data_IF_137494624601
#
_entry.id   IF_137494624601
#
_cell.length_a   1.000
_cell.length_b   1.000
_cell.length_c   1.000
_cell.angle_alpha   90.00
_cell.angle_beta   90.00
_cell.angle_gamma   90.00
#
_symmetry.space_group_name_H-M   'P 1'
#
loop_
_entity.id
_entity.type
_entity.pdbx_description
1 polymer ?
#
# COMPACT_ATOMS: atom_id res chain seq x y z
N UNK A 1 23.17 11.90 -3.09
CA UNK A 1 22.79 10.31 -3.17
C UNK A 1 23.47 10.07 -4.09
N UNK A 2 24.17 8.80 -4.72
CA UNK A 2 24.57 9.05 -6.47
C UNK A 2 23.48 8.68 -7.54
N UNK A 3 23.72 9.12 -8.40
CA UNK A 3 22.88 9.15 -9.22
C UNK A 3 22.39 7.63 -9.72
N UNK A 4 22.96 6.81 -10.13
CA UNK A 4 22.39 5.37 -10.01
C UNK A 4 20.88 4.82 -9.09
N UNK A 5 21.08 5.50 -7.92
CA UNK A 5 19.96 5.34 -7.03
C UNK A 5 18.70 5.76 -7.57
N UNK A 6 18.60 6.70 -8.49
CA UNK A 6 17.64 7.30 -9.25
C UNK A 6 17.34 6.62 -10.47
N UNK A 7 18.10 5.45 -11.35
CA UNK A 7 17.66 4.95 -12.25
C UNK A 7 16.56 3.67 -12.13
N UNK A 8 15.58 3.48 -12.67
CA UNK A 8 14.67 2.61 -12.45
C UNK A 8 14.86 1.63 -13.95
N UNK A 9 14.66 0.42 -13.45
CA UNK A 9 15.26 -0.57 -14.15
C UNK A 9 13.38 -1.16 -14.73
N UNK A 10 12.74 -0.70 -15.91
CA UNK A 10 11.44 -1.56 -16.10
C UNK A 10 11.43 -2.42 -16.07
N UNK A 11 12.88 -3.34 -16.52
CA UNK A 11 12.27 -4.61 -16.78
C UNK A 11 12.70 -5.62 -15.49
N UNK A 12 13.52 -4.68 -15.06
CA UNK A 12 13.57 -5.55 -13.17
C UNK A 12 12.12 -5.40 -12.26
N UNK A 13 11.93 -4.29 -12.24
CA UNK A 13 10.55 -3.65 -11.64
C UNK A 13 9.27 -4.71 -12.45
N UNK A 14 8.98 -4.86 -13.75
CA UNK A 14 8.11 -5.99 -14.10
C UNK A 14 8.39 -7.36 -14.10
N UNK A 15 9.53 -7.95 -13.85
CA UNK A 15 10.17 -9.22 -13.46
C UNK A 15 9.48 -9.51 -12.03
N UNK A 16 9.71 -8.40 -10.94
CA UNK A 16 9.41 -8.37 -9.60
C UNK A 16 8.00 -8.29 -9.64
N UNK A 17 6.99 -7.63 -10.40
CA UNK A 17 5.43 -7.54 -10.53
C UNK A 17 4.97 -9.06 -10.75
N UNK A 18 5.51 -9.61 -11.95
CA UNK A 18 5.03 -10.56 -12.93
C UNK A 18 5.80 -12.56 -11.62
N UNK A 19 6.81 -11.75 -10.36
CA UNK A 19 7.02 -13.15 -9.70
C UNK A 19 5.68 -12.25 -8.77
N UNK A 20 5.50 -11.56 -8.18
CA UNK A 20 4.27 -11.20 -7.35
C UNK A 20 3.18 -12.06 -7.43
N UNK A 21 2.67 -11.79 -8.69
CA UNK A 21 1.46 -12.40 -9.37
C UNK A 21 1.30 -13.50 -9.76
N UNK A 22 2.65 -14.46 -10.03
CA UNK A 22 2.95 -15.39 -9.65
C UNK A 22 2.24 -16.41 -8.49
N UNK A 23 3.11 -15.98 -7.34
CA UNK A 23 3.19 -16.32 -5.95
C UNK A 23 1.92 -16.34 -5.80
N UNK A 24 1.11 -14.89 -5.88
CA UNK A 24 -0.01 -15.13 -5.18
C UNK A 24 -1.22 -15.97 -6.32
N UNK A 25 -1.23 -16.48 -7.46
CA UNK A 25 -1.74 -17.09 -8.00
C UNK A 25 -1.49 -18.53 -7.80
N UNK A 26 0.17 -19.21 -7.64
CA UNK A 26 0.47 -20.19 -7.13
C UNK A 26 -0.51 -20.35 -5.94
N UNK A 27 -0.14 -19.37 -5.05
CA UNK A 27 -0.62 -19.94 -3.16
C UNK A 27 -2.18 -20.13 -3.55
N UNK A 28 -3.42 -19.34 -4.51
CA UNK A 28 -4.62 -19.83 -4.65
C UNK A 28 -4.70 -20.98 -5.10
N UNK A 29 -3.88 -21.03 -6.03
CA UNK A 29 -3.79 -22.78 -6.21
C UNK A 29 -3.86 -24.17 -6.04
N UNK A 30 -2.55 -23.86 -4.66
CA UNK A 30 -1.80 -24.34 -3.48
C UNK A 30 -2.94 -24.90 -2.71
N UNK A 31 -3.96 -23.34 -2.05
CA UNK A 31 -5.18 -23.60 -1.11
C UNK A 31 -6.11 -24.25 -1.84
N UNK A 32 -6.35 -23.81 -3.11
CA UNK A 32 -7.86 -24.79 -3.69
C UNK A 32 -7.68 -26.16 -3.94
N UNK A 33 -6.29 -26.64 -4.17
CA UNK A 33 -5.91 -27.97 -4.15
C UNK A 33 -5.77 -28.83 -2.94
N UNK A 34 -5.83 -28.40 -1.74
CA UNK A 34 -5.08 -28.78 -0.67
C UNK A 34 -6.54 -28.82 0.61
N UNK A 35 -7.61 -27.41 -0.24
CA UNK A 35 -9.08 -27.37 0.73
C UNK A 35 -9.05 -27.98 1.91
N UNK A 36 -8.73 -27.41 3.01
CA UNK A 36 -8.35 -27.47 4.41
C UNK A 36 -8.70 -26.77 5.12
N UNK A 37 -9.36 -26.78 6.06
CA UNK A 37 -9.65 -25.74 7.26
C UNK A 37 -8.29 -25.37 8.09
N UNK A 38 -7.64 -26.43 8.26
CA UNK A 38 -5.89 -26.35 8.42
C UNK A 38 -5.01 -25.76 7.91
N UNK A 39 -5.28 -25.78 6.78
CA UNK A 39 -4.23 -24.82 5.61
C UNK A 39 -4.54 -23.20 5.76
N UNK A 40 -5.78 -23.22 5.45
CA UNK A 40 -6.54 -21.74 5.44
C UNK A 40 -5.79 -20.26 6.29
N UNK A 41 -5.78 -20.58 7.63
CA UNK A 41 -5.23 -19.83 8.26
C UNK A 41 -4.01 -18.90 8.00
N UNK A 42 -2.96 -20.32 7.77
CA UNK A 42 -1.81 -19.92 6.96
C UNK A 42 -1.94 -19.18 5.62
N UNK A 43 -2.81 -20.04 4.92
CA UNK A 43 -2.47 -19.24 3.76
C UNK A 43 -3.48 -17.42 3.52
N UNK A 44 -4.54 -17.60 4.50
CA UNK A 44 -4.70 -15.93 5.05
C UNK A 44 -3.51 -15.10 5.33
N UNK A 45 -2.99 -15.31 5.88
CA UNK A 45 -1.62 -14.89 6.36
C UNK A 45 -0.57 -14.44 5.63
N UNK A 46 -0.30 -15.57 4.68
CA UNK A 46 0.52 -15.50 3.45
C UNK A 46 -0.12 -14.55 2.45
N UNK A 47 -1.46 -15.01 2.18
CA UNK A 47 -1.84 -14.34 0.83
C UNK A 47 -2.51 -12.54 1.15
N UNK A 48 -2.53 -12.22 1.83
CA UNK A 48 -2.74 -10.92 2.73
C UNK A 48 -1.02 -9.60 2.63
N UNK A 49 0.06 -10.61 3.19
CA UNK A 49 1.04 -10.39 3.25
C UNK A 49 1.53 -10.26 1.99
N UNK A 50 1.39 -11.18 0.88
CA UNK A 50 1.67 -10.76 -0.43
C UNK A 50 0.39 -9.83 -1.45
N UNK A 51 -0.49 -9.32 -1.15
CA UNK A 51 -1.44 -8.69 -0.93
C UNK A 51 -1.07 -6.92 -0.93
N UNK A 52 -0.17 -6.85 0.28
CA UNK A 52 0.27 -5.93 0.16
C UNK A 52 1.54 -5.73 -0.63
N UNK A 53 2.25 -6.78 -1.34
CA UNK A 53 3.74 -6.14 -2.41
C UNK A 53 2.90 -5.81 -3.32
N UNK A 54 1.70 -6.57 -3.85
CA UNK A 54 0.98 -5.32 -4.58
C UNK A 54 0.72 -4.12 -4.45
N UNK A 55 0.40 -3.78 -3.27
CA UNK A 55 -0.20 -2.43 -2.70
C UNK A 55 1.03 -1.55 -2.86
N UNK A 56 2.50 -1.99 -2.37
CA UNK A 56 3.83 -1.44 -2.68
C UNK A 56 4.15 -1.35 -3.89
N UNK A 57 3.82 -2.14 -5.07
CA UNK A 57 3.87 -2.06 -6.63
C UNK A 57 3.06 -0.85 -7.25
N UNK A 58 1.83 -0.35 -6.37
CA UNK A 58 1.20 0.31 -6.95
C UNK A 58 1.57 1.99 -6.25
N UNK A 59 1.60 1.91 -5.11
CA UNK A 59 2.69 2.83 -4.03
C UNK A 59 3.60 3.58 -5.46
N UNK A 60 4.97 2.71 -5.36
CA UNK A 60 6.06 2.56 -6.66
C UNK A 60 5.70 3.28 -8.18
N UNK A 61 4.71 2.99 -8.45
CA UNK A 61 3.89 3.31 -9.63
C UNK A 61 3.16 4.78 -9.59
N UNK A 62 2.87 5.02 -8.25
CA UNK A 62 2.43 6.33 -7.60
C UNK A 62 3.08 7.33 -7.71
N UNK A 63 4.54 6.71 -7.15
CA UNK A 63 5.65 7.62 -7.04
C UNK A 63 6.48 8.33 -8.56
N UNK A 64 5.85 7.40 -9.14
CA UNK A 64 6.52 7.12 -10.55
C UNK A 64 8.33 6.78 -10.63
N UNK A 65 8.66 5.24 -9.35
CA UNK A 65 9.81 5.01 -8.74
C UNK A 65 10.11 3.30 -9.81
N UNK A 66 8.54 2.87 -9.77
CA UNK A 66 8.59 2.28 -10.34
C UNK A 66 9.09 1.75 -12.02
N UNK A 67 8.90 2.85 -12.74
CA UNK A 67 9.85 3.40 -14.03
C UNK A 67 9.46 4.71 -14.30
N UNK A 68 10.60 4.85 -15.27
CA UNK A 68 10.48 6.25 -16.02
C UNK A 68 9.40 6.85 -16.76
N UNK A 69 8.36 5.84 -17.25
CA UNK A 69 7.43 5.81 -18.22
C UNK A 69 6.17 5.99 -17.35
N UNK A 70 5.65 7.26 -17.55
CA UNK A 70 4.33 7.78 -16.80
C UNK A 70 2.99 6.74 -17.03
N UNK A 71 2.96 6.43 -18.58
CA UNK A 71 2.08 5.15 -19.20
C UNK A 71 2.19 4.11 -18.60
N UNK A 72 3.09 3.45 -17.81
CA UNK A 72 3.95 2.14 -17.68
C UNK A 72 3.01 2.40 -16.31
N UNK A 73 3.96 3.29 -15.02
CA UNK A 73 3.44 2.93 -14.04
C UNK A 73 1.71 3.58 -13.81
N UNK A 74 0.94 4.17 -14.74
CA UNK A 74 -0.60 4.65 -14.51
C UNK A 74 -1.22 3.22 -14.79
N UNK A 75 -0.58 1.73 -15.83
CA UNK A 75 -1.41 0.88 -16.31
C UNK A 75 -1.12 -0.01 -14.89
N UNK A 76 0.25 0.13 -14.50
CA UNK A 76 0.51 -1.29 -13.56
C UNK A 76 0.35 -1.12 -12.34
N UNK A 77 -0.28 0.70 -11.74
CA UNK A 77 -0.60 0.84 -10.85
C UNK A 77 -2.18 0.50 -10.63
N UNK A 78 -2.80 0.54 -11.90
CA UNK A 78 -4.39 0.21 -11.90
C UNK A 78 -4.08 -1.32 -11.61
N UNK A 79 -3.46 -2.08 -12.86
CA UNK A 79 -3.65 -3.43 -11.88
C UNK A 79 -3.17 -3.90 -10.91
N UNK A 80 -2.45 -3.27 -10.85
CA UNK A 80 -1.82 -3.87 -8.88
C UNK A 80 -2.54 -3.79 -7.95
N UNK A 81 -3.25 -2.12 -7.58
CA UNK A 81 -4.26 -2.05 -6.72
C UNK A 81 -5.97 -2.47 -7.00
N UNK A 82 -6.04 -2.57 -8.34
CA UNK A 82 -7.31 -3.37 -8.27
C UNK A 82 -7.95 -4.41 -7.85
N UNK A 83 -6.90 -6.23 -7.79
CA UNK A 83 -7.23 -7.13 -6.73
C UNK A 83 -7.39 -6.86 -5.71
N UNK A 84 -6.70 -5.74 -5.06
CA UNK A 84 -6.71 -5.43 -3.46
C UNK A 84 -7.47 -4.27 -3.24
N UNK A 85 -8.75 -4.00 -4.19
CA UNK A 85 -9.90 -2.47 -4.28
C UNK A 85 -9.52 -1.62 -3.62
N UNK A 86 -8.40 -0.62 -3.88
CA UNK A 86 -7.25 0.04 -3.68
C UNK A 86 -7.98 1.02 -5.39
N UNK A 87 -8.61 2.51 -5.24
CA UNK A 87 -8.97 3.23 -6.07
C UNK A 87 -7.69 4.11 -6.86
N UNK A 88 -6.79 3.15 -7.59
CA UNK A 88 -5.17 3.98 -7.61
C UNK A 88 -4.99 5.37 -8.21
N UNK A 89 -6.00 5.39 -8.87
CA UNK A 89 -6.21 7.35 -9.77
C UNK A 89 -6.06 8.08 -8.16
N UNK A 90 -7.16 7.61 -7.60
CA UNK A 90 -7.77 8.59 -6.18
C UNK A 90 -6.71 8.50 -5.10
N UNK A 91 -6.29 7.37 -5.08
CA UNK A 91 -5.49 6.70 -3.84
C UNK A 91 -4.08 7.42 -4.33
N UNK A 92 -3.73 7.65 -5.34
CA UNK A 92 -2.14 8.60 -6.27
C UNK A 92 -2.21 9.89 -5.86
N UNK A 93 -3.59 10.40 -6.14
CA UNK A 93 -3.27 11.94 -5.88
C UNK A 93 -3.43 12.51 -4.28
N UNK A 94 -4.34 11.22 -3.49
CA UNK A 94 -4.56 11.30 -2.12
C UNK A 94 -3.22 11.33 -1.56
N UNK A 95 -2.48 10.29 -1.53
CA UNK A 95 -1.46 9.97 -1.25
C UNK A 95 -0.33 10.53 -1.57
N UNK A 96 -0.07 11.71 -3.01
CA UNK A 96 1.05 12.80 -3.24
C UNK A 96 0.91 13.67 -2.46
N UNK A 97 -1.12 14.21 -2.01
CA UNK A 97 -1.36 15.17 -1.36
C UNK A 97 -0.59 15.27 0.12
N UNK A 98 -0.39 13.86 1.13
CA UNK A 98 -0.10 13.21 2.16
C UNK A 98 1.37 13.50 2.12
N UNK A 99 1.98 13.27 1.20
CA UNK A 99 3.77 13.51 1.57
C UNK A 99 4.05 14.72 1.20
N UNK A 100 3.25 15.57 0.49
CA UNK A 100 3.56 17.06 0.45
C UNK A 100 3.15 17.92 1.86
N UNK A 101 2.47 16.88 2.71
CA UNK A 101 1.97 17.75 3.66
C UNK A 101 2.15 17.12 5.41
N UNK A 102 3.27 15.96 4.93
CA UNK A 102 3.48 14.96 5.46
C UNK A 102 3.09 15.64 7.52
N UNK A 103 2.34 15.06 8.14
CA UNK A 103 2.84 15.38 9.57
C UNK A 103 2.36 16.81 9.59
N UNK A 104 1.53 17.55 9.13
CA UNK A 104 0.88 18.56 9.50
C UNK A 104 -0.54 18.43 9.66
N UNK A 105 -0.99 19.19 10.63
CA UNK A 105 -2.09 18.75 11.61
C UNK A 105 -3.51 18.93 10.72
N UNK A 106 -3.37 20.18 9.92
CA UNK A 106 -3.72 20.75 8.84
C UNK A 106 -4.75 20.42 7.86
N UNK A 107 -3.32 19.77 6.86
CA UNK A 107 -3.23 19.30 5.54
C UNK A 107 -2.54 18.45 5.14
N UNK A 108 -2.52 17.41 6.10
CA UNK A 108 -2.33 16.16 6.10
C UNK A 108 -3.44 15.35 5.86
N UNK A 109 -3.99 14.84 4.81
CA UNK A 109 -5.55 14.36 4.38
C UNK A 109 -5.59 12.86 4.98
N UNK A 110 -4.45 12.06 5.78
CA UNK A 110 -4.23 10.65 5.81
C UNK A 110 -3.49 10.39 7.63
N UNK A 111 -3.23 11.58 8.07
CA UNK A 111 -3.12 12.05 9.38
C UNK A 111 -3.54 12.89 9.98
N UNK A 112 -4.54 12.90 11.22
CA UNK A 112 -4.87 13.87 12.10
C UNK A 112 -4.88 14.24 13.26
N UNK A 113 -3.54 14.52 13.88
CA UNK A 113 -3.05 14.08 15.05
C UNK A 113 -4.25 15.35 16.14
N UNK A 114 -3.89 14.88 17.12
CA UNK A 114 -5.13 16.08 18.26
C UNK A 114 -4.01 16.66 18.79
N UNK A 115 -4.90 18.26 18.82
CA UNK A 115 -3.41 19.29 19.30
C UNK A 115 -3.46 18.72 20.94
N UNK A 116 -2.13 19.36 21.65
CA UNK A 116 -2.09 19.33 22.67
C UNK A 116 -2.88 19.54 23.55
N UNK A 117 -3.46 20.81 23.63
CA UNK A 117 -4.99 21.41 24.49
C UNK A 117 -5.51 20.39 24.80
N UNK A 118 -6.24 19.87 23.33
CA UNK A 118 -7.41 18.74 23.52
C UNK A 118 -6.75 17.38 24.09
N UNK A 119 -5.60 17.23 23.84
CA UNK A 119 -5.02 15.80 24.35
C UNK A 119 -4.90 15.96 25.60
N UNK A 120 -4.30 17.11 26.76
CA UNK A 120 -4.74 17.47 27.88
C UNK A 120 -5.99 17.26 28.32
N UNK A 121 -6.96 17.45 28.00
CA UNK A 121 -8.70 17.07 28.65
C UNK A 121 -9.28 16.15 28.49
N UNK A 122 -8.19 14.99 27.45
CA UNK A 122 -8.72 13.82 27.11
C UNK A 122 -8.96 12.58 28.55
N UNK A 123 -9.81 11.80 28.34
CA UNK A 123 -9.71 11.21 30.13
C UNK A 123 -8.82 10.09 28.89
N UNK A 124 -8.21 8.97 30.19
CA UNK A 124 -7.33 7.88 29.65
C UNK A 124 -7.57 6.90 28.61
N UNK A 125 -8.79 6.57 28.68
CA UNK A 125 -9.41 5.94 27.63
C UNK A 125 -9.14 6.32 26.52
N UNK A 126 -9.54 7.32 25.67
CA UNK A 126 -9.16 7.94 24.73
C UNK A 126 -7.57 8.55 24.39
N UNK A 127 -7.11 8.63 25.34
CA UNK A 127 -5.77 8.86 25.33
C UNK A 127 -4.93 7.40 24.72
N UNK A 128 -5.98 6.06 25.47
CA UNK A 128 -5.42 4.83 25.53
C UNK A 128 -5.92 4.51 23.62
N UNK A 129 -6.92 4.80 23.12
CA UNK A 129 -7.84 4.53 21.38
C UNK A 129 -7.27 5.52 20.99
N UNK A 130 -6.94 7.05 21.00
CA UNK A 130 -6.68 7.75 19.92
C UNK A 130 -7.60 7.84 19.13
N UNK A 131 -8.82 7.24 19.28
CA UNK A 131 -10.10 7.74 18.56
C UNK A 131 -11.07 8.38 18.81
N UNK A 132 -11.63 9.28 18.18
CA UNK A 132 -12.77 10.36 18.20
C UNK A 132 -13.65 9.41 18.30
N UNK A 133 -14.37 9.10 19.50
CA UNK A 133 -15.01 8.74 20.27
C UNK A 133 -16.55 9.71 19.77
N UNK A 134 -17.27 9.66 19.17
CA UNK A 134 -18.64 10.73 19.11
C UNK A 134 -18.44 12.17 19.62
#
# INVERSE_FOLDING_TARGET
MPDYCFESSPLKSLAYFALDIGLITGLYAIAYSLDSWFFFPLFWLMQGTLFWALFVVGHDCGHGSFSKYKGLNSLVGHLSHTPILVPYHGWRISHRTHHANTGNIDTDESWYPVTEAKYEQMPWYEKLLRFYLP
#
